data_IF_211882783575
#
_entry.id   IF_211882783575
#
_cell.length_a   1.000
_cell.length_b   1.000
_cell.length_c   1.000
_cell.angle_alpha   90.00
_cell.angle_beta   90.00
_cell.angle_gamma   90.00
#
_symmetry.space_group_name_H-M   'P 1'
#
loop_
_entity.id
_entity.type
_entity.pdbx_description
1 polymer ?
#
# COMPACT_ATOMS: atom_id res chain seq x y z
N UNK A 1 -9.85 -47.54 -4.11
CA UNK A 1 -9.77 -46.16 -3.37
C UNK A 1 -9.39 -45.42 -3.95
N UNK A 2 -10.92 -44.55 -4.44
CA UNK A 2 -10.57 -43.14 -5.77
C UNK A 2 -9.97 -41.89 -5.07
N UNK A 3 -9.14 -41.99 -5.93
CA UNK A 3 -8.83 -40.13 -6.44
C UNK A 3 -9.73 -39.42 -6.26
N UNK A 4 -9.51 -38.40 -5.64
CA UNK A 4 -10.27 -37.19 -5.85
C UNK A 4 -10.44 -36.29 -7.06
N UNK A 5 -11.48 -36.26 -7.76
CA UNK A 5 -11.93 -35.35 -9.27
C UNK A 5 -11.35 -34.31 -8.50
N UNK A 6 -10.35 -33.19 -9.06
CA UNK A 6 -10.42 -31.82 -8.80
C UNK A 6 -11.43 -31.08 -10.00
N UNK A 7 -12.73 -30.31 -9.37
CA UNK A 7 -13.05 -29.44 -9.79
C UNK A 7 -13.51 -28.26 -10.26
N UNK A 8 -12.59 -28.33 -11.72
CA UNK A 8 -12.35 -26.92 -12.57
C UNK A 8 -13.79 -26.43 -13.13
N UNK A 9 -13.65 -24.72 -13.36
CA UNK A 9 -14.94 -24.17 -14.24
C UNK A 9 -16.43 -23.90 -14.04
N UNK A 10 -15.98 -22.97 -13.40
CA UNK A 10 -17.85 -21.96 -13.47
C UNK A 10 -17.38 -20.38 -13.13
N UNK A 11 -16.35 -19.87 -12.97
CA UNK A 11 -15.31 -18.84 -13.15
C UNK A 11 -15.56 -18.15 -14.69
N UNK A 12 -16.24 -17.48 -15.10
CA UNK A 12 -16.46 -16.59 -16.52
C UNK A 12 -14.83 -16.79 -17.28
N UNK A 13 -14.74 -17.49 -18.48
CA UNK A 13 -14.03 -17.47 -19.69
C UNK A 13 -13.18 -15.95 -19.58
N UNK A 14 -13.92 -14.90 -19.71
CA UNK A 14 -13.84 -13.29 -20.11
C UNK A 14 -12.88 -13.17 -18.64
N UNK A 15 -13.56 -13.58 -17.56
CA UNK A 15 -12.42 -13.31 -16.70
C UNK A 15 -10.68 -13.33 -16.54
N UNK A 16 -11.01 -14.82 -16.65
CA UNK A 16 -9.94 -15.60 -17.05
C UNK A 16 -8.51 -15.09 -18.17
N UNK A 17 -9.40 -14.44 -19.32
CA UNK A 17 -8.56 -13.74 -20.31
C UNK A 17 -7.80 -12.78 -19.68
N UNK A 18 -8.84 -11.86 -18.68
CA UNK A 18 -7.96 -10.39 -18.49
C UNK A 18 -6.79 -11.38 -17.31
N UNK A 19 -6.96 -11.92 -16.10
CA UNK A 19 -6.32 -12.36 -15.45
C UNK A 19 -5.06 -12.68 -16.02
N UNK A 20 -4.90 -13.56 -16.99
CA UNK A 20 -3.76 -13.71 -18.19
C UNK A 20 -3.14 -12.82 -18.61
N UNK A 21 -3.67 -11.69 -19.13
CA UNK A 21 -3.75 -10.34 -19.67
C UNK A 21 -2.52 -9.95 -18.42
N UNK A 22 -2.92 -9.77 -17.29
CA UNK A 22 -2.41 -8.77 -16.28
C UNK A 22 -1.16 -10.01 -15.70
N UNK A 23 -1.10 -11.32 -15.79
CA UNK A 23 -0.13 -12.04 -15.44
C UNK A 23 0.92 -11.95 -16.39
N UNK A 24 0.62 -11.61 -17.42
CA UNK A 24 1.88 -11.53 -18.73
C UNK A 24 2.43 -10.10 -18.26
N UNK A 25 1.41 -8.95 -17.90
CA UNK A 25 1.97 -7.38 -18.10
C UNK A 25 2.73 -7.30 -16.89
N UNK A 26 2.55 -8.52 -15.12
CA UNK A 26 3.38 -8.05 -14.35
C UNK A 26 4.11 -9.04 -14.08
N UNK A 27 4.84 -9.74 -14.88
CA UNK A 27 5.41 -10.98 -14.54
C UNK A 27 6.41 -11.52 -16.03
N UNK A 28 7.66 -11.72 -15.19
CA UNK A 28 8.91 -11.94 -16.42
C UNK A 28 8.46 -13.30 -16.69
N UNK A 29 9.15 -13.89 -17.19
CA UNK A 29 9.38 -14.91 -18.79
C UNK A 29 9.71 -16.36 -17.00
N UNK A 30 10.58 -15.71 -16.20
CA UNK A 30 10.48 -16.68 -14.93
C UNK A 30 9.27 -17.14 -13.88
N UNK A 31 8.38 -15.84 -13.67
CA UNK A 31 7.55 -16.03 -13.24
C UNK A 31 7.56 -15.06 -11.68
N UNK A 32 8.47 -14.50 -11.80
CA UNK A 32 9.20 -13.41 -11.24
C UNK A 32 8.68 -11.96 -11.59
N UNK A 33 8.06 -10.98 -10.61
CA UNK A 33 7.43 -9.91 -10.76
C UNK A 33 8.58 -8.55 -11.63
N UNK A 34 7.97 -8.30 -12.74
CA UNK A 34 9.05 -7.18 -13.16
C UNK A 34 9.55 -6.17 -12.40
N UNK A 35 10.79 -5.84 -12.49
CA UNK A 35 11.24 -4.71 -11.08
C UNK A 35 10.70 -3.48 -11.08
N UNK A 36 10.43 -3.09 -12.58
CA UNK A 36 9.11 -1.60 -12.56
C UNK A 36 7.95 -1.53 -12.26
N UNK A 37 7.70 -2.89 -11.85
CA UNK A 37 6.02 -2.81 -11.49
C UNK A 37 6.25 -2.87 -9.69
N UNK A 38 7.52 -3.07 -9.12
CA UNK A 38 7.60 -3.40 -7.86
C UNK A 38 8.43 -1.68 -7.44
N UNK A 39 8.90 -1.33 -8.20
CA UNK A 39 9.91 0.67 -8.36
C UNK A 39 8.99 1.36 -8.28
N UNK A 40 7.32 0.88 -9.20
CA UNK A 40 6.33 1.94 -9.25
C UNK A 40 5.23 2.35 -8.21
N UNK A 41 5.27 0.26 -7.05
CA UNK A 41 4.37 0.46 -6.47
C UNK A 41 4.87 0.43 -4.60
N UNK A 42 6.36 0.97 -4.88
CA UNK A 42 7.17 0.55 -3.52
C UNK A 42 7.85 1.88 -3.25
N UNK A 43 8.12 2.87 -4.48
CA UNK A 43 8.78 4.30 -4.36
C UNK A 43 8.16 5.35 -3.74
N UNK A 44 8.75 5.83 -2.90
CA UNK A 44 8.48 7.04 -2.34
C UNK A 44 8.55 8.32 -3.21
N UNK A 45 7.43 8.89 -3.25
CA UNK A 45 6.87 10.09 -4.40
C UNK A 45 6.40 11.22 -3.75
N UNK A 46 7.25 12.32 -3.46
CA UNK A 46 6.24 13.62 -2.75
C UNK A 46 5.26 14.38 -3.75
N UNK A 47 4.28 14.50 -2.92
CA UNK A 47 2.56 14.79 -3.67
C UNK A 47 2.20 16.26 -3.14
N UNK A 48 1.77 17.19 -3.62
CA UNK A 48 1.63 18.67 -3.04
C UNK A 48 0.29 18.15 -2.51
N UNK A 49 0.18 18.32 -1.07
CA UNK A 49 -1.54 18.25 0.03
C UNK A 49 -2.43 18.37 -0.84
N UNK A 50 -2.43 19.71 -1.56
CA UNK A 50 -3.42 20.45 -2.62
C UNK A 50 -4.02 18.97 -3.55
N UNK A 51 -3.51 18.09 -3.82
CA UNK A 51 -3.77 16.77 -4.91
C UNK A 51 -4.52 15.81 -4.21
N UNK A 52 -4.46 15.71 -2.67
CA UNK A 52 -4.80 14.83 -2.15
C UNK A 52 -6.15 14.91 -1.37
N UNK A 53 -7.23 14.38 -1.77
CA UNK A 53 -8.27 13.93 -1.07
C UNK A 53 -8.92 12.82 -0.24
N UNK A 54 -9.34 12.96 0.67
CA UNK A 54 -9.71 11.96 1.99
C UNK A 54 -10.88 11.40 1.26
N UNK A 55 -11.32 10.15 1.63
CA UNK A 55 -12.50 9.52 1.21
C UNK A 55 -13.56 10.09 2.65
N UNK A 56 -14.27 10.38 2.17
CA UNK A 56 -15.81 10.61 3.01
C UNK A 56 -15.98 9.67 3.43
N UNK A 57 -16.19 8.65 3.56
CA UNK A 57 -16.56 7.32 4.08
C UNK A 57 -15.45 6.25 4.83
N UNK A 58 -14.82 7.32 5.88
CA UNK A 58 -14.11 6.78 6.46
C UNK A 58 -14.24 6.83 7.85
N UNK A 59 -14.21 5.44 8.30
CA UNK A 59 -15.06 4.50 9.93
C UNK A 59 -14.45 6.11 10.80
N UNK A 60 -13.38 6.38 11.00
CA UNK A 60 -12.99 7.13 12.00
C UNK A 60 -13.51 8.77 11.35
N UNK A 61 -14.31 9.22 12.37
CA UNK A 61 -14.87 10.64 11.96
C UNK A 61 -14.14 11.32 13.59
N UNK A 62 -13.92 10.64 14.22
CA UNK A 62 -13.63 11.20 15.43
C UNK A 62 -12.02 11.78 15.62
N UNK A 63 -11.32 12.61 15.70
CA UNK A 63 -10.04 13.33 16.00
C UNK A 63 -10.32 13.94 17.39
N UNK A 64 -9.46 13.52 18.24
CA UNK A 64 -8.64 14.07 19.34
C UNK A 64 -8.06 15.28 18.73
N UNK A 65 -8.06 16.76 18.76
CA UNK A 65 -7.63 18.10 18.31
C UNK A 65 -5.99 17.77 19.28
N UNK A 66 -6.51 17.76 20.25
CA UNK A 66 -4.85 18.10 21.53
C UNK A 66 -4.29 16.64 21.01
N UNK A 67 -3.91 15.11 20.83
CA UNK A 67 -3.12 14.88 20.01
C UNK A 67 -3.21 15.04 18.19
N UNK A 68 -3.79 15.87 17.76
CA UNK A 68 -3.48 16.24 16.46
C UNK A 68 -2.48 16.95 16.58
N UNK A 69 -2.56 17.92 17.28
CA UNK A 69 -2.17 19.21 17.12
C UNK A 69 -0.64 19.27 17.91
N UNK A 70 -0.25 18.12 18.51
CA UNK A 70 0.71 17.63 19.15
C UNK A 70 1.60 16.47 17.70
N UNK A 71 1.10 16.06 16.81
CA UNK A 71 1.65 15.41 15.85
C UNK A 71 1.61 16.23 14.94
N UNK A 72 1.18 17.37 14.82
CA UNK A 72 1.36 18.73 14.06
C UNK A 72 2.85 19.39 14.13
N UNK A 73 2.72 19.73 15.62
CA UNK A 73 4.62 20.25 16.23
C UNK A 73 5.28 19.05 15.88
N UNK A 74 5.39 17.74 16.35
CA UNK A 74 6.53 16.92 15.54
C UNK A 74 6.51 17.00 14.47
N UNK A 75 5.68 17.09 13.49
CA UNK A 75 5.79 16.96 12.51
C UNK A 75 6.21 17.96 11.59
N UNK A 76 6.26 19.52 11.91
CA UNK A 76 7.03 20.53 12.02
C UNK A 76 8.21 20.56 11.99
N UNK A 77 8.70 19.81 13.17
CA UNK A 77 10.13 19.22 13.33
C UNK A 77 10.91 18.34 13.13
N UNK A 78 10.52 17.22 12.54
CA UNK A 78 10.76 16.13 11.76
C UNK A 78 10.60 15.83 10.46
N UNK A 79 9.58 16.39 9.71
CA UNK A 79 9.00 16.44 8.62
C UNK A 79 8.04 14.66 8.69
N UNK A 80 7.56 13.86 7.74
CA UNK A 80 6.54 12.74 7.90
C UNK A 80 7.64 11.84 7.97
N UNK A 81 7.90 10.84 8.70
CA UNK A 81 8.80 9.47 8.59
C UNK A 81 8.20 8.70 8.11
N UNK A 82 6.73 8.27 8.58
CA UNK A 82 5.94 7.60 7.93
C UNK A 82 5.10 8.04 6.72
N UNK A 83 5.94 7.74 5.24
CA UNK A 83 4.82 8.22 4.02
C UNK A 83 3.12 7.74 4.07
N UNK A 84 2.20 8.45 3.54
CA UNK A 84 0.88 8.26 3.54
C UNK A 84 0.55 7.18 2.53
N UNK A 85 -0.30 6.51 2.38
CA UNK A 85 -0.94 5.83 1.27
C UNK A 85 -1.89 6.17 0.10
N UNK A 86 -1.77 6.78 -0.88
CA UNK A 86 -2.91 7.33 -1.86
C UNK A 86 -2.78 5.94 -3.07
N UNK A 87 -4.15 6.61 -3.51
CA UNK A 87 -4.02 5.82 -4.98
C UNK A 87 -4.26 6.94 -6.31
N UNK A 88 -4.16 6.58 -7.49
CA UNK A 88 -4.28 7.94 -8.12
C UNK A 88 -6.10 8.11 -8.43
N UNK A 89 -6.63 9.14 -8.86
CA UNK A 89 -8.04 9.21 -9.62
C UNK A 89 -7.33 9.97 -10.39
N UNK A 90 -9.11 9.54 -11.55
CA UNK A 90 -8.87 10.25 -12.64
C UNK A 90 -9.18 11.76 -13.29
N UNK A 91 -8.90 12.07 -12.26
CA UNK A 91 -8.77 14.06 -12.48
C UNK A 91 -7.57 14.39 -12.19
N UNK A 92 -6.39 13.26 -12.10
CA UNK A 92 -4.84 13.65 -11.92
C UNK A 92 -4.57 14.24 -10.13
N UNK A 93 -6.02 13.82 -9.70
CA UNK A 93 -5.29 14.00 -7.99
C UNK A 93 -5.38 12.12 -7.44
N UNK A 94 -5.04 11.88 -6.12
CA UNK A 94 -4.87 11.46 -4.92
C UNK A 94 -5.69 11.57 -4.10
N UNK A 95 -6.50 10.05 -4.29
CA UNK A 95 -7.48 9.21 -3.20
C UNK A 95 -6.35 9.17 -2.08
N UNK A 96 -7.06 9.55 -0.62
CA UNK A 96 -6.11 8.95 0.68
C UNK A 96 -6.63 7.49 1.27
N UNK A 97 -5.71 6.50 0.85
CA UNK A 97 -6.31 5.29 1.25
C UNK A 97 -5.89 5.14 3.12
N UNK A 98 -4.89 5.35 3.62
CA UNK A 98 -4.22 5.31 4.70
C UNK A 98 -3.02 6.26 5.03
N UNK A 99 -3.43 6.93 6.44
CA UNK A 99 -2.67 8.11 7.32
C UNK A 99 -3.06 9.13 7.12
N UNK A 100 -4.80 8.81 7.54
CA UNK A 100 -5.36 10.53 7.49
C UNK A 100 -5.21 11.05 9.02
N UNK A 101 -4.51 10.73 9.86
CA UNK A 101 -4.14 11.95 10.96
C UNK A 101 -2.87 12.37 10.53
N UNK A 102 -1.89 12.14 10.07
CA UNK A 102 -0.90 12.64 9.27
C UNK A 102 -1.13 13.28 8.36
N UNK A 103 -2.13 12.73 7.39
CA UNK A 103 -2.35 14.24 6.59
C UNK A 103 -2.90 15.31 6.86
N UNK A 104 -4.13 15.57 8.10
CA UNK A 104 -4.61 16.30 8.87
C UNK A 104 -3.47 17.00 9.29
N UNK A 105 -2.59 16.54 10.37
CA UNK A 105 -1.73 16.97 11.08
C UNK A 105 -0.71 17.62 9.94
N UNK A 106 -0.41 17.50 9.06
CA UNK A 106 0.62 18.04 7.90
C UNK A 106 -0.10 19.10 7.43
N UNK A 107 -1.32 19.24 7.34
CA UNK A 107 -1.98 20.58 6.72
C UNK A 107 -1.98 21.24 8.08
N UNK A 108 -2.18 21.11 9.31
CA UNK A 108 -1.84 21.91 10.36
C UNK A 108 -0.16 22.51 10.55
N UNK A 109 1.10 21.49 10.40
CA UNK A 109 2.33 21.86 10.07
C UNK A 109 2.33 23.12 8.91
N UNK A 110 1.40 22.69 7.92
CA UNK A 110 2.09 24.17 6.98
C UNK A 110 2.57 23.48 6.22
N UNK A 111 2.76 21.71 5.93
CA UNK A 111 3.47 21.46 5.14
C UNK A 111 2.66 22.00 3.48
N UNK A 112 3.83 21.85 2.63
CA UNK A 112 3.24 21.94 0.75
C UNK A 112 2.86 20.59 0.32
N UNK A 113 3.58 20.08 0.81
CA UNK A 113 3.94 18.09 0.00
C UNK A 113 4.45 17.37 0.77
N UNK A 114 3.93 15.90 1.10
CA UNK A 114 4.15 15.04 1.49
C UNK A 114 4.65 13.92 0.98
N UNK A 115 5.76 12.66 1.67
CA UNK A 115 6.01 11.57 1.27
C UNK A 115 4.75 10.92 1.19
N UNK A 116 4.45 9.94 0.26
CA UNK A 116 3.32 9.54 -0.03
C UNK A 116 3.78 7.99 -0.98
N UNK A 117 3.12 7.04 -1.21
CA UNK A 117 3.43 5.26 -1.52
C UNK A 117 1.77 5.96 -2.73
N UNK A 118 2.01 5.49 -3.82
CA UNK A 118 0.93 5.41 -4.64
C UNK A 118 0.89 4.73 -4.97
N UNK A 119 -0.42 3.81 -4.70
CA UNK A 119 -1.24 2.49 -5.49
C UNK A 119 -1.99 2.12 -6.32
N UNK A 120 -1.81 1.62 -7.13
CA UNK A 120 -2.58 1.48 -8.27
C UNK A 120 -3.74 0.43 -8.00
N UNK A 121 -4.85 0.56 -8.78
CA UNK A 121 -6.07 -0.25 -8.21
C UNK A 121 -6.41 -1.93 -8.31
N UNK A 122 -5.28 -2.33 -8.73
CA UNK A 122 -4.99 -3.82 -8.98
C UNK A 122 -3.60 -4.12 -8.07
N UNK A 123 -3.16 -3.36 -7.22
CA UNK A 123 -1.91 -3.66 -6.48
C UNK A 123 -1.48 -4.45 -5.44
N UNK A 124 -2.62 -4.90 -4.79
CA UNK A 124 -2.80 -5.37 -3.57
C UNK A 124 -1.40 -6.84 -3.45
N UNK A 125 -2.00 -7.35 -4.57
CA UNK A 125 -1.22 -8.80 -4.47
C UNK A 125 0.10 -8.39 -4.80
N UNK A 126 0.32 -7.41 -5.92
CA UNK A 126 1.57 -6.87 -5.85
C UNK A 126 2.25 -6.89 -4.97
N UNK A 127 1.45 -5.58 -3.81
CA UNK A 127 2.44 -5.01 -3.08
C UNK A 127 2.60 -6.28 -2.10
N UNK A 128 2.22 -7.17 -1.94
CA UNK A 128 2.03 -8.54 -1.35
C UNK A 128 3.02 -9.32 -1.81
N UNK A 129 3.62 -9.54 -2.98
CA UNK A 129 4.65 -9.82 -3.33
C UNK A 129 5.65 -9.58 -3.24
N UNK A 130 5.50 -8.41 -3.55
CA UNK A 130 7.10 -6.77 -3.38
C UNK A 130 7.22 -6.50 -1.94
N UNK A 131 6.33 -6.58 -0.78
CA UNK A 131 7.13 -6.97 0.70
C UNK A 131 7.58 -8.50 1.02
N UNK A 132 7.06 -9.46 0.53
CA UNK A 132 7.66 -10.70 0.46
C UNK A 132 8.86 -11.08 0.04
N UNK A 133 9.08 -10.18 -1.27
CA UNK A 133 10.18 -10.60 -1.73
C UNK A 133 11.26 -10.10 -1.36
N UNK A 134 11.41 -8.60 -0.66
CA UNK A 134 12.24 -7.58 -0.13
C UNK A 134 12.37 -8.45 1.37
N UNK A 135 11.52 -8.74 2.11
CA UNK A 135 11.69 -9.36 3.03
C UNK A 135 12.13 -10.81 2.82
N UNK A 136 12.47 -11.34 1.72
CA UNK A 136 13.19 -12.86 1.30
C UNK A 136 14.69 -12.27 0.86
N UNK A 137 14.92 -11.26 0.61
CA UNK A 137 16.14 -10.43 0.75
C UNK A 137 17.46 -10.88 1.64
N UNK A 138 18.37 -11.97 1.10
CA UNK A 138 19.67 -12.25 2.04
C UNK A 138 20.23 -10.59 2.76
N UNK A 139 20.37 -10.54 3.69
CA UNK A 139 20.96 -9.71 4.76
C UNK A 139 20.00 -8.00 5.02
N UNK A 140 18.70 -8.61 5.18
CA UNK A 140 18.07 -7.84 5.97
C UNK A 140 18.56 -7.51 7.72
N UNK A 141 18.40 -6.56 8.05
CA UNK A 141 18.29 -6.19 9.95
C UNK A 141 17.10 -6.29 10.05
N UNK A 142 16.93 -6.25 11.67
CA UNK A 142 15.85 -6.88 12.23
C UNK A 142 15.09 -5.50 12.69
N UNK A 143 14.95 -4.36 12.37
CA UNK A 143 14.25 -3.28 12.01
C UNK A 143 13.81 -3.15 10.55
N UNK A 144 14.48 -3.65 9.66
CA UNK A 144 13.49 -4.06 8.36
C UNK A 144 13.19 -4.78 8.36
N UNK A 145 12.90 -6.07 8.70
CA UNK A 145 12.12 -6.87 8.90
C UNK A 145 10.93 -6.31 9.73
N UNK A 146 10.95 -5.50 10.45
CA UNK A 146 9.64 -5.61 11.31
C UNK A 146 8.87 -4.34 10.86
N UNK A 147 10.15 -3.43 10.12
CA UNK A 147 9.10 -2.77 9.39
C UNK A 147 8.30 -3.24 7.86
N UNK A 148 8.53 -4.28 7.34
CA UNK A 148 8.23 -4.84 6.27
C UNK A 148 6.78 -5.67 6.80
N UNK A 149 6.81 -6.15 8.00
CA UNK A 149 5.78 -6.57 8.59
C UNK A 149 4.34 -6.03 9.24
N UNK A 150 5.16 -4.69 9.52
CA UNK A 150 4.11 -3.83 9.64
C UNK A 150 3.35 -3.35 8.86
N UNK A 151 4.29 -3.66 7.68
CA UNK A 151 3.61 -2.91 6.36
C UNK A 151 2.30 -3.76 5.72
N UNK A 152 3.02 -5.34 6.30
CA UNK A 152 1.80 -5.91 5.45
C UNK A 152 0.58 -6.01 5.96
N UNK A 153 0.67 -5.96 8.01
CA UNK A 153 -0.27 -5.25 8.67
C UNK A 153 -0.73 -4.20 7.89
N UNK A 154 -0.38 -3.01 7.82
CA UNK A 154 -0.72 -1.90 8.27
C UNK A 154 -1.74 -1.73 6.54
N UNK A 155 -0.76 -2.01 5.52
CA UNK A 155 -1.02 -1.85 4.03
C UNK A 155 -1.81 -2.62 3.31
N UNK A 156 -2.14 -4.08 3.59
CA UNK A 156 -2.96 -5.12 3.27
C UNK A 156 -3.90 -5.57 4.40
N UNK A 157 -4.13 -4.40 5.17
CA UNK A 157 -5.38 -5.02 6.50
C UNK A 157 -4.76 -6.37 7.02
N UNK A 158 -3.83 -6.90 6.85
CA UNK A 158 -3.41 -8.40 7.51
C UNK A 158 -3.35 -8.18 9.09
N UNK A 159 -4.23 -9.42 9.95
CA UNK A 159 -3.36 -9.72 11.04
C UNK A 159 -2.01 -10.21 11.43
N UNK A 160 -1.94 -10.12 12.37
CA UNK A 160 -0.26 -11.31 12.60
C UNK A 160 -0.55 -12.55 12.28
N UNK A 161 -1.40 -12.78 12.63
CA UNK A 161 -1.80 -14.88 12.55
C UNK A 161 -1.36 -14.70 10.74
N UNK A 162 -2.42 -13.72 10.16
CA UNK A 162 -1.85 -14.12 8.44
C UNK A 162 -0.79 -13.37 7.93
N UNK A 163 -0.07 -12.93 8.68
CA UNK A 163 1.62 -12.32 8.11
C UNK A 163 1.98 -13.46 8.38
N UNK A 164 2.10 -13.95 9.89
CA UNK A 164 2.71 -15.36 10.24
C UNK A 164 2.67 -16.74 9.75
N UNK A 165 2.08 -17.01 8.66
CA UNK A 165 0.70 -17.60 7.47
C UNK A 165 2.00 -17.34 5.87
N UNK A 166 2.48 -16.51 5.60
CA UNK A 166 3.07 -16.25 4.66
C UNK A 166 4.79 -16.67 4.89
#
# INVERSE_FOLDING_TARGET
MTQPKKKQDALGKGIRSLLQNIDADLKTAAGDLKKEVIERNTSIQRVALELIETNPNQPRKDFDETALSELAASIKLHNIIQPLTVMPASNGKYRLIAGERRFRASKIAGLKDVPVYIRESDSSQLLELALLENLQRENLNAIEIALSYKRLMDDLDYTQEQVAER
#
